data_IF_817780654911
#
_entry.id   IF_817780654911
#
_cell.length_a   1.000
_cell.length_b   1.000
_cell.length_c   1.000
_cell.angle_alpha   90.00
_cell.angle_beta   90.00
_cell.angle_gamma   90.00
#
_symmetry.space_group_name_H-M   'P 1'
#
loop_
_entity.id
_entity.type
_entity.pdbx_description
1 polymer ?
#
# COMPACT_ATOMS: atom_id res chain seq x y z
N UNK A 1 10.57 -62.14 21.91
CA UNK A 1 9.20 -62.02 21.21
C UNK A 1 9.14 -60.44 20.82
N UNK A 2 10.28 -60.25 19.77
CA UNK A 2 9.20 -60.14 18.16
C UNK A 2 8.09 -59.52 18.30
N UNK A 3 8.01 -58.38 17.13
CA UNK A 3 8.96 -58.18 16.14
C UNK A 3 8.90 -56.96 15.49
N UNK A 4 9.63 -56.69 14.24
CA UNK A 4 10.10 -55.23 13.19
C UNK A 4 8.90 -55.62 12.19
N UNK A 5 8.85 -54.20 11.91
CA UNK A 5 8.20 -54.05 10.08
C UNK A 5 8.18 -52.40 10.15
N UNK A 6 9.37 -51.91 9.25
CA UNK A 6 9.94 -52.13 7.85
C UNK A 6 8.65 -51.54 6.63
N UNK A 7 9.03 -50.24 6.33
CA UNK A 7 9.04 -49.93 4.94
C UNK A 7 10.18 -48.30 4.76
N UNK A 8 11.30 -48.05 4.54
CA UNK A 8 11.74 -48.47 2.86
C UNK A 8 11.57 -47.29 2.28
N UNK A 9 11.94 -46.19 1.43
CA UNK A 9 11.65 -45.44 0.20
C UNK A 9 12.95 -44.52 0.39
N UNK A 10 13.93 -45.02 -0.72
CA UNK A 10 15.16 -44.65 -0.53
C UNK A 10 14.54 -43.15 -1.55
N UNK A 11 14.96 -42.07 -2.16
CA UNK A 11 15.71 -41.33 -3.10
C UNK A 11 16.99 -40.22 -2.43
N UNK A 12 18.03 -41.13 -2.60
CA UNK A 12 19.49 -40.25 -2.94
C UNK A 12 19.76 -38.88 -2.84
N UNK A 13 20.43 -38.93 -1.90
CA UNK A 13 21.55 -37.62 -1.88
C UNK A 13 22.60 -38.35 -3.16
N UNK A 14 22.49 -37.28 -4.18
CA UNK A 14 23.56 -37.76 -5.26
C UNK A 14 25.19 -37.19 -4.25
N UNK A 15 25.80 -38.24 -3.77
CA UNK A 15 27.01 -38.68 -3.58
C UNK A 15 27.79 -38.87 -4.58
N UNK A 16 27.72 -37.59 -5.72
CA UNK A 16 28.70 -38.18 -7.11
C UNK A 16 29.93 -36.81 -6.79
N UNK A 17 30.50 -37.25 -6.45
CA UNK A 17 31.73 -36.26 -6.97
C UNK A 17 31.72 -36.04 -8.70
N UNK A 18 30.55 -34.90 -9.20
CA UNK A 18 31.06 -35.35 -10.38
C UNK A 18 31.48 -33.67 -10.53
N UNK A 19 33.33 -33.91 -10.56
CA UNK A 19 34.40 -33.09 -10.67
C UNK A 19 33.49 -32.10 -12.44
N UNK A 20 32.86 -31.42 -12.54
CA UNK A 20 32.51 -30.39 -13.74
C UNK A 20 31.02 -29.94 -13.44
N UNK A 21 31.32 -29.10 -12.50
CA UNK A 21 30.17 -28.03 -12.77
C UNK A 21 31.17 -26.60 -12.17
N UNK A 22 31.42 -25.60 -13.17
CA UNK A 22 32.19 -24.20 -11.93
C UNK A 22 31.61 -23.84 -11.01
N UNK A 23 31.83 -24.07 -10.06
CA UNK A 23 30.50 -23.57 -8.78
C UNK A 23 30.63 -22.16 -9.18
N UNK A 24 29.23 -21.60 -9.44
CA UNK A 24 28.87 -20.48 -9.59
C UNK A 24 29.57 -19.46 -8.29
N UNK A 25 30.73 -19.39 -7.53
CA UNK A 25 30.61 -18.36 -6.69
C UNK A 25 29.61 -17.73 -6.66
N UNK A 26 28.75 -17.33 -5.83
CA UNK A 26 27.32 -16.67 -5.40
C UNK A 26 28.38 -15.53 -5.26
N UNK A 27 27.45 -14.63 -5.93
CA UNK A 27 27.57 -13.09 -6.02
C UNK A 27 27.61 -12.50 -4.65
N UNK A 28 28.85 -11.91 -4.08
CA UNK A 28 28.56 -11.15 -2.68
C UNK A 28 28.44 -9.42 -3.04
N UNK A 29 28.44 -8.90 -2.48
CA UNK A 29 28.89 -7.39 -2.11
C UNK A 29 29.99 -7.17 -1.65
N UNK A 30 30.66 -5.74 -1.78
CA UNK A 30 31.95 -5.73 -1.19
C UNK A 30 32.03 -6.10 0.34
N UNK A 31 31.24 -6.54 1.36
CA UNK A 31 31.09 -6.97 2.60
C UNK A 31 30.99 -8.04 2.82
N UNK A 32 31.10 -8.69 1.64
CA UNK A 32 31.02 -10.72 1.76
C UNK A 32 29.63 -11.13 1.74
N UNK A 33 28.47 -9.92 1.93
CA UNK A 33 27.51 -11.01 1.99
C UNK A 33 26.94 -10.80 0.73
N UNK A 34 26.21 -12.58 0.35
CA UNK A 34 25.65 -13.13 -0.31
C UNK A 34 24.10 -12.27 -0.71
N UNK A 35 24.31 -11.92 -2.14
CA UNK A 35 23.42 -11.52 -2.74
C UNK A 35 21.88 -12.46 -2.73
N UNK A 36 20.58 -12.02 -2.60
CA UNK A 36 19.72 -12.46 -2.92
C UNK A 36 18.52 -11.92 -3.53
N UNK A 37 17.75 -12.26 -4.31
CA UNK A 37 18.40 -12.97 -5.57
C UNK A 37 19.89 -13.00 -6.09
N UNK A 38 20.31 -13.97 -6.70
CA UNK A 38 21.30 -13.42 -7.53
C UNK A 38 21.08 -12.54 -8.60
N UNK A 39 22.08 -11.69 -8.70
CA UNK A 39 21.85 -10.99 -9.95
C UNK A 39 22.22 -11.54 -11.17
N UNK A 40 21.60 -11.39 -12.36
CA UNK A 40 21.83 -11.61 -14.23
C UNK A 40 23.09 -11.05 -14.47
N UNK A 41 23.10 -11.36 -15.65
CA UNK A 41 24.69 -10.64 -16.39
C UNK A 41 23.71 -9.78 -17.31
N UNK A 42 22.34 -10.01 -17.50
CA UNK A 42 21.52 -9.12 -18.33
C UNK A 42 21.87 -7.48 -18.15
N UNK A 43 22.17 -6.29 -19.03
CA UNK A 43 22.15 -5.40 -18.30
C UNK A 43 20.39 -4.58 -18.22
N UNK A 44 19.67 -5.36 -18.58
CA UNK A 44 18.17 -5.08 -18.71
C UNK A 44 17.30 -5.46 -17.22
N UNK A 45 18.43 -6.46 -16.57
CA UNK A 45 18.12 -7.21 -15.15
C UNK A 45 17.35 -5.67 -13.89
N UNK A 46 16.45 -5.70 -13.51
CA UNK A 46 15.86 -4.55 -12.79
C UNK A 46 16.92 -4.44 -11.80
N UNK A 47 17.54 -5.73 -11.13
CA UNK A 47 18.81 -6.16 -10.23
C UNK A 47 19.71 -5.07 -10.40
N UNK A 48 20.52 -4.76 -11.52
CA UNK A 48 21.53 -4.52 -11.71
C UNK A 48 21.15 -2.90 -12.04
N UNK A 49 20.31 -2.41 -12.23
CA UNK A 49 19.94 -0.58 -12.33
C UNK A 49 20.75 -0.02 -11.42
N UNK A 50 21.46 0.97 -12.10
CA UNK A 50 22.26 2.16 -11.28
C UNK A 50 20.75 2.38 -9.85
N UNK A 51 21.50 3.33 -8.79
CA UNK A 51 20.57 3.73 -7.75
C UNK A 51 19.96 5.02 -8.28
N UNK A 52 20.47 5.55 -8.89
CA UNK A 52 19.63 6.84 -9.33
C UNK A 52 17.87 6.50 -10.15
N UNK A 53 18.44 5.59 -10.88
CA UNK A 53 16.52 5.14 -11.33
C UNK A 53 16.19 4.32 -10.67
N UNK A 54 16.86 3.23 -9.66
CA UNK A 54 15.71 2.47 -8.88
C UNK A 54 15.07 3.73 -8.08
N UNK A 55 15.74 4.55 -7.28
CA UNK A 55 14.81 5.96 -6.58
C UNK A 55 13.81 6.75 -7.62
N UNK A 56 14.26 6.89 -8.88
CA UNK A 56 13.57 8.04 -9.77
C UNK A 56 12.00 7.00 -9.58
N UNK A 57 12.08 5.40 -10.04
CA UNK A 57 10.77 4.46 -9.95
C UNK A 57 10.60 4.36 -8.94
N UNK A 58 10.63 4.19 -7.91
CA UNK A 58 10.44 4.05 -6.05
C UNK A 58 9.48 5.57 -5.57
N UNK A 59 10.45 6.51 -5.93
CA UNK A 59 9.54 8.06 -5.95
C UNK A 59 8.63 8.42 -6.84
N UNK A 60 8.49 8.05 -8.07
CA UNK A 60 6.76 7.79 -8.88
C UNK A 60 5.89 6.87 -8.33
N UNK A 61 6.15 5.24 -8.41
CA UNK A 61 5.64 4.87 -6.76
C UNK A 61 5.16 4.96 -5.73
N UNK A 62 5.80 5.94 -5.11
CA UNK A 62 5.38 6.62 -3.65
C UNK A 62 4.33 7.79 -4.00
N UNK A 63 4.98 8.82 -5.18
CA UNK A 63 3.62 9.86 -5.25
C UNK A 63 2.70 9.17 -6.43
N UNK A 64 2.47 7.92 -6.49
CA UNK A 64 1.26 6.83 -7.44
C UNK A 64 0.54 6.77 -6.11
N UNK A 65 0.88 5.80 -5.18
CA UNK A 65 0.36 5.19 -4.02
C UNK A 65 -0.22 6.29 -3.33
N UNK A 66 0.69 7.72 -2.78
CA UNK A 66 0.14 8.81 -2.29
C UNK A 66 -1.07 9.21 -2.64
N UNK A 67 -0.99 9.60 -4.12
CA UNK A 67 -2.44 10.04 -4.96
C UNK A 67 -3.37 9.41 -4.96
N UNK A 68 -3.30 7.79 -5.13
CA UNK A 68 -4.02 6.80 -5.47
C UNK A 68 -5.42 6.63 -4.10
N UNK A 69 -4.51 6.85 -2.86
CA UNK A 69 -4.94 6.66 -1.49
C UNK A 69 -5.50 7.66 -1.12
N UNK A 70 -5.09 8.94 -1.33
CA UNK A 70 -5.67 10.10 -0.96
C UNK A 70 -7.04 10.40 -1.39
N UNK A 71 -7.34 9.80 -2.51
CA UNK A 71 -8.19 10.16 -3.12
C UNK A 71 -9.55 9.88 -3.41
N UNK A 72 -10.11 8.77 -2.44
CA UNK A 72 -11.20 8.37 -2.18
C UNK A 72 -11.80 9.15 -1.05
N UNK A 73 -10.70 9.58 0.24
CA UNK A 73 -11.00 10.17 0.95
C UNK A 73 -11.10 12.22 1.21
N UNK A 74 -10.69 12.24 -0.22
CA UNK A 74 -11.34 13.68 -0.38
C UNK A 74 -12.85 13.72 0.13
N UNK A 75 -12.94 15.47 1.06
CA UNK A 75 -14.28 15.56 1.28
C UNK A 75 -14.77 14.91 2.78
N UNK A 76 -13.45 13.90 3.21
CA UNK A 76 -14.02 13.23 4.58
C UNK A 76 -14.45 14.26 5.79
N UNK A 77 -13.69 15.62 5.64
CA UNK A 77 -14.01 16.45 6.54
C UNK A 77 -15.16 17.24 6.21
N UNK A 78 -15.89 16.98 5.45
CA UNK A 78 -17.24 17.98 5.16
C UNK A 78 -18.68 17.84 5.09
N UNK A 79 -18.52 16.29 6.11
CA UNK A 79 -19.28 15.93 6.60
C UNK A 79 -20.77 16.52 6.63
N UNK A 80 -21.25 17.98 7.56
CA UNK A 80 -21.88 18.57 7.52
C UNK A 80 -22.55 19.56 6.35
N UNK A 81 -21.58 19.98 5.49
CA UNK A 81 -21.59 20.47 4.27
C UNK A 81 -22.58 19.42 3.06
N UNK A 82 -22.38 18.33 3.00
CA UNK A 82 -22.49 17.19 2.56
C UNK A 82 -24.00 16.59 2.84
N UNK A 83 -24.21 16.46 3.88
CA UNK A 83 -25.29 16.03 4.71
C UNK A 83 -26.60 17.51 4.40
N UNK A 84 -26.28 18.57 4.36
CA UNK A 84 -26.94 20.07 4.18
C UNK A 84 -27.39 19.92 2.57
N UNK A 85 -26.45 19.36 2.16
CA UNK A 85 -26.90 19.07 0.47
C UNK A 85 -27.98 18.24 0.06
N UNK A 86 -27.64 17.23 0.69
CA UNK A 86 -28.37 15.84 0.13
C UNK A 86 -29.46 15.69 1.06
N UNK A 87 -29.66 16.12 2.19
CA UNK A 87 -30.68 16.49 3.19
C UNK A 87 -30.62 14.58 3.58
N UNK A 88 -29.54 14.20 4.32
CA UNK A 88 -29.26 13.28 4.83
C UNK A 88 -28.69 13.30 6.07
N UNK A 89 -28.61 12.23 6.81
CA UNK A 89 -28.02 12.81 8.49
C UNK A 89 -26.53 12.15 8.43
N UNK A 90 -25.88 13.15 8.62
CA UNK A 90 -24.33 13.15 8.92
C UNK A 90 -24.09 11.70 8.88
N UNK A 91 -24.02 10.32 9.72
CA UNK A 91 -24.06 9.04 9.91
C UNK A 91 -24.43 8.14 8.30
N UNK A 92 -25.17 8.65 7.73
CA UNK A 92 -25.21 8.21 6.09
C UNK A 92 -24.71 8.54 5.44
N UNK A 93 -23.96 10.18 5.29
CA UNK A 93 -22.82 10.49 4.64
C UNK A 93 -21.40 9.82 4.67
N UNK A 94 -21.45 9.48 6.21
CA UNK A 94 -19.97 8.63 6.51
C UNK A 94 -19.89 7.02 5.41
N UNK A 95 -21.05 6.67 4.64
CA UNK A 95 -20.99 5.34 4.23
C UNK A 95 -20.19 5.96 2.71
N UNK A 96 -19.84 6.50 2.48
CA UNK A 96 -18.69 7.04 1.31
C UNK A 96 -17.35 6.40 1.45
N UNK A 97 -17.04 6.69 2.99
CA UNK A 97 -15.54 5.86 3.52
C UNK A 97 -16.15 4.26 3.53
N UNK A 98 -17.24 3.48 3.96
CA UNK A 98 -17.56 2.50 3.71
C UNK A 98 -17.25 1.82 1.96
N UNK A 99 -17.75 2.42 1.31
CA UNK A 99 -17.96 2.35 -0.22
C UNK A 99 -16.31 2.24 -0.83
N UNK A 100 -15.78 3.66 -0.57
CA UNK A 100 -14.44 3.65 -0.92
C UNK A 100 -13.62 2.32 -0.16
N UNK A 101 -13.78 1.68 1.15
CA UNK A 101 -13.08 1.02 1.63
C UNK A 101 -13.75 -0.45 1.07
N UNK A 102 -14.72 -0.46 0.58
CA UNK A 102 -15.39 -1.99 -0.24
C UNK A 102 -14.64 -1.31 -2.00
N UNK A 103 -14.44 -0.32 -2.25
CA UNK A 103 -13.27 -0.42 -3.50
C UNK A 103 -12.19 -0.71 -3.77
N UNK A 104 -11.40 -0.41 -2.65
CA UNK A 104 -10.34 -0.71 -2.30
C UNK A 104 -9.55 -2.41 -2.29
N UNK A 105 -10.89 -2.77 -1.31
CA UNK A 105 -10.73 -4.41 -1.13
C UNK A 105 -10.98 -5.01 -2.40
N UNK A 106 -12.37 -4.72 -3.40
CA UNK A 106 -12.67 -5.29 -4.82
C UNK A 106 -11.10 -4.83 -6.18
N UNK A 107 -10.56 -3.76 -5.50
CA UNK A 107 -9.51 -3.46 -6.70
C UNK A 107 -8.68 -4.73 -6.64
N UNK A 108 -7.75 -5.02 -5.25
CA UNK A 108 -7.10 -5.93 -5.05
C UNK A 108 -6.89 -7.09 -5.61
N UNK A 109 -8.00 -7.45 -5.86
CA UNK A 109 -8.57 -9.13 -6.37
C UNK A 109 -8.45 -8.76 -8.14
N UNK A 110 -9.15 -7.34 -8.51
CA UNK A 110 -8.87 -7.94 -10.16
C UNK A 110 -7.88 -7.45 -10.68
N UNK A 111 -7.13 -5.97 -10.43
CA UNK A 111 -6.22 -5.75 -10.77
C UNK A 111 -4.31 -6.60 -10.98
N UNK A 112 -4.67 -7.66 -9.54
CA UNK A 112 -3.18 -8.31 -9.58
C UNK A 112 -3.22 -9.50 -10.77
N UNK A 113 -4.19 -9.96 -11.29
CA UNK A 113 -4.33 -10.67 -12.67
C UNK A 113 -4.38 -10.71 -13.64
N UNK A 114 -4.65 -8.94 -13.33
CA UNK A 114 -4.74 -8.21 -14.87
C UNK A 114 -3.20 -7.04 -15.18
N UNK A 115 -2.51 -7.35 -14.35
CA UNK A 115 -1.36 -6.84 -14.08
C UNK A 115 -0.19 -7.81 -15.23
N UNK A 116 -0.70 -9.04 -14.74
CA UNK A 116 0.04 -9.98 -15.71
C UNK A 116 0.08 -10.23 -17.29
N UNK A 117 -1.25 -9.41 -17.34
CA UNK A 117 -1.70 -9.63 -19.14
C UNK A 117 -0.90 -8.37 -19.63
N UNK A 118 -1.46 -7.22 -19.45
CA UNK A 118 -1.62 -6.00 -19.50
C UNK A 118 0.14 -5.57 -19.35
N UNK A 119 0.68 -5.57 -18.52
CA UNK A 119 2.46 -5.48 -17.94
C UNK A 119 1.63 -4.63 -17.09
N UNK A 120 2.55 -4.78 -15.44
CA UNK A 120 2.07 -3.34 -14.56
C UNK A 120 2.52 -2.15 -14.69
N UNK A 121 3.27 -1.83 -15.42
CA UNK A 121 2.96 -0.13 -15.79
C UNK A 121 1.84 0.25 -16.40
N UNK A 122 1.44 -0.63 -17.25
CA UNK A 122 0.32 -0.25 -18.14
C UNK A 122 -0.92 -0.32 -17.35
N UNK A 123 -1.05 -1.16 -16.29
CA UNK A 123 -2.13 -1.14 -15.18
C UNK A 123 -1.97 -0.11 -14.22
N UNK A 124 -1.18 0.34 -13.87
CA UNK A 124 -0.78 1.64 -12.72
C UNK A 124 -1.08 2.56 -13.56
N UNK A 125 -1.00 3.10 -14.78
CA UNK A 125 -1.43 4.16 -15.67
C UNK A 125 -2.69 4.29 -16.01
N UNK A 126 -3.40 2.95 -15.98
CA UNK A 126 -4.60 3.54 -16.73
C UNK A 126 -5.77 3.61 -15.36
N UNK A 127 -5.30 2.84 -14.25
CA UNK A 127 -6.05 2.89 -13.43
C UNK A 127 -5.57 4.28 -12.80
N UNK A 128 -4.56 5.05 -12.65
CA UNK A 128 -4.67 6.41 -12.49
C UNK A 128 -4.99 7.27 -13.12
N UNK A 129 -5.85 7.14 -14.37
CA UNK A 129 -7.10 8.28 -15.45
C UNK A 129 -8.04 7.71 -14.59
N UNK A 130 -8.28 6.30 -14.54
CA UNK A 130 -9.66 5.87 -13.76
C UNK A 130 -9.75 6.87 -12.16
N UNK A 131 -8.93 7.19 -11.94
CA UNK A 131 -8.92 7.76 -10.62
C UNK A 131 -9.05 9.35 -10.82
N UNK A 132 -8.35 9.73 -12.03
CA UNK A 132 -8.62 11.19 -12.29
C UNK A 132 -10.12 11.77 -12.51
N UNK A 133 -10.52 10.28 -13.65
CA UNK A 133 -12.45 10.81 -13.87
C UNK A 133 -13.32 10.48 -13.13
N UNK A 134 -12.75 9.48 -12.02
CA UNK A 134 -13.66 10.08 -10.50
C UNK A 134 -13.24 10.96 -9.36
N UNK A 135 -12.58 11.54 -9.54
CA UNK A 135 -12.28 12.87 -9.25
C UNK A 135 -12.58 13.78 -9.55
N UNK A 136 -12.98 13.56 -10.66
CA UNK A 136 -13.48 14.88 -11.73
C UNK A 136 -15.31 14.73 -12.00
N UNK A 137 -16.14 13.57 -11.66
CA UNK A 137 -17.06 13.18 -11.23
C UNK A 137 -17.85 13.53 -10.07
N UNK A 138 -16.59 13.26 -9.06
CA UNK A 138 -17.49 13.71 -7.57
C UNK A 138 -17.80 14.80 -7.55
N UNK A 139 -17.23 16.34 -7.99
CA UNK A 139 -17.50 17.44 -7.87
C UNK A 139 -18.85 17.56 -8.87
N UNK A 140 -19.20 17.08 -9.86
CA UNK A 140 -20.38 17.25 -10.62
C UNK A 140 -21.40 16.83 -10.12
N UNK A 141 -21.38 16.09 -8.57
CA UNK A 141 -22.23 15.67 -7.79
C UNK A 141 -22.78 16.29 -7.03
N UNK A 142 -23.60 17.64 -7.28
CA UNK A 142 -23.82 18.83 -6.81
C UNK A 142 -25.40 19.06 -6.54
N UNK A 143 -26.02 18.28 -6.84
CA UNK A 143 -27.61 18.09 -6.61
C UNK A 143 -28.24 17.29 -5.97
N UNK A 144 -28.94 17.25 -5.00
CA UNK A 144 -29.61 16.73 -3.73
C UNK A 144 -30.01 15.69 -3.63
N UNK A 145 -30.73 15.14 -5.13
CA UNK A 145 -30.74 13.67 -5.57
C UNK A 145 -29.55 12.74 -5.99
N UNK A 146 -28.74 13.41 -6.00
CA UNK A 146 -27.12 12.45 -6.45
C UNK A 146 -26.16 12.27 -5.92
N UNK A 147 -27.09 11.56 -4.31
CA UNK A 147 -26.29 11.00 -3.09
C UNK A 147 -25.36 9.81 -3.49
N UNK A 148 -26.11 8.64 -4.55
CA UNK A 148 -26.44 7.23 -4.70
C UNK A 148 -24.76 7.56 -5.74
N UNK A 149 -24.86 8.18 -6.90
CA UNK A 149 -23.96 8.84 -7.94
C UNK A 149 -22.60 8.98 -6.89
N UNK A 150 -22.77 9.78 -6.23
CA UNK A 150 -21.42 10.23 -5.40
C UNK A 150 -20.96 9.40 -4.67
N UNK A 151 -21.43 8.67 -3.69
CA UNK A 151 -20.82 6.99 -3.29
C UNK A 151 -20.51 6.55 -4.07
N UNK A 152 -20.93 5.98 -5.54
CA UNK A 152 -20.41 5.36 -6.66
C UNK A 152 -19.07 5.72 -6.70
N UNK A 153 -18.86 7.16 -7.11
CA UNK A 153 -18.28 7.78 -7.41
C UNK A 153 -16.56 7.50 -6.40
N UNK A 154 -16.58 7.23 -5.00
CA UNK A 154 -15.82 6.70 -4.48
C UNK A 154 -15.42 5.74 -4.14
N UNK A 155 -16.11 4.70 -4.41
CA UNK A 155 -15.92 2.99 -4.30
C UNK A 155 -15.03 2.99 -6.08
N UNK A 156 -15.44 3.32 -6.83
CA UNK A 156 -14.38 3.53 -8.06
C UNK A 156 -12.89 4.08 -7.81
N UNK A 157 -13.46 5.34 -7.27
CA UNK A 157 -12.17 6.07 -7.07
C UNK A 157 -10.90 5.28 -6.37
N UNK A 158 -11.73 4.27 -4.92
CA UNK A 158 -10.88 3.69 -3.97
C UNK A 158 -10.65 2.53 -4.83
N UNK A 159 -11.23 1.85 -5.81
CA UNK A 159 -11.13 0.53 -6.98
C UNK A 159 -9.59 0.92 -7.63
N UNK A 160 -9.64 1.82 -8.48
CA UNK A 160 -8.64 2.74 -9.28
C UNK A 160 -7.27 2.42 -8.30
N UNK A 161 -7.28 3.73 -7.13
CA UNK A 161 -6.16 3.96 -6.05
C UNK A 161 -5.43 2.91 -5.61
N UNK A 162 -6.20 1.49 -5.46
CA UNK A 162 -5.29 0.52 -4.86
C UNK A 162 -4.48 0.04 -5.78
N UNK A 163 -4.39 0.03 -6.83
CA UNK A 163 -3.05 -0.41 -7.79
C UNK A 163 -2.00 -0.64 -7.24
N UNK A 164 -1.31 0.42 -6.91
CA UNK A 164 -0.29 0.71 -7.08
C UNK A 164 0.59 -0.35 -5.07
N UNK A 165 -0.91 -0.11 -3.97
CA UNK A 165 -0.59 -0.96 -3.15
C UNK A 165 -0.33 -2.86 -3.02
N UNK A 166 -0.89 -3.14 -4.80
CA UNK A 166 -0.81 -4.74 -5.06
C UNK A 166 0.47 -4.62 -5.67
N UNK A 167 0.87 -3.79 -6.54
CA UNK A 167 1.88 -3.83 -7.96
C UNK A 167 2.89 -3.45 -7.09
N UNK A 168 3.29 -2.34 -6.31
CA UNK A 168 4.33 -1.30 -5.93
C UNK A 168 5.46 -2.35 -4.75
N UNK A 169 4.86 -3.62 -4.26
CA UNK A 169 5.39 -4.76 -3.80
C UNK A 169 6.19 -5.54 -4.75
N UNK A 170 6.14 -5.73 -5.60
CA UNK A 170 6.30 -6.81 -6.92
C UNK A 170 7.42 -5.67 -7.47
N UNK A 171 7.30 -4.67 -7.77
CA UNK A 171 8.75 -3.69 -8.62
C UNK A 171 9.81 -3.47 -7.09
N UNK A 172 9.27 -3.78 -5.98
CA UNK A 172 10.42 -3.98 -5.08
C UNK A 172 11.07 -4.88 -4.62
N UNK A 173 10.50 -5.81 -5.07
CA UNK A 173 11.05 -7.39 -4.50
C UNK A 173 11.63 -7.56 -6.11
N UNK A 174 11.72 -6.66 -7.15
CA UNK A 174 12.01 -7.07 -8.67
C UNK A 174 13.79 -6.30 -8.11
N UNK A 175 13.34 -5.46 -7.93
CA UNK A 175 14.77 -3.98 -7.92
C UNK A 175 15.60 -4.64 -6.71
N UNK A 176 15.05 -4.52 -5.52
CA UNK A 176 16.01 -4.73 -4.53
C UNK A 176 16.36 -6.21 -3.89
N UNK A 177 17.65 -6.37 -3.21
CA UNK A 177 17.77 -7.58 -2.59
C UNK A 177 17.52 -7.43 -1.37
N UNK A 178 17.24 -8.82 -0.88
CA UNK A 178 16.42 -9.07 0.62
C UNK A 178 16.85 -8.43 1.35
N UNK A 179 18.03 -7.89 1.88
CA UNK A 179 18.56 -6.79 3.32
C UNK A 179 18.00 -5.45 3.00
N UNK A 180 18.02 -5.16 1.66
CA UNK A 180 17.54 -3.53 1.64
C UNK A 180 15.76 -3.61 1.28
N UNK A 181 15.36 -4.65 1.24
CA UNK A 181 13.83 -5.13 0.68
C UNK A 181 13.08 -4.07 1.62
N UNK A 182 13.35 -4.55 3.25
CA UNK A 182 12.31 -3.85 3.92
C UNK A 182 12.47 -2.51 4.30
N UNK A 183 13.40 -2.00 4.13
CA UNK A 183 13.60 -0.14 4.23
C UNK A 183 12.59 0.43 2.96
N UNK A 184 12.98 -0.09 1.71
CA UNK A 184 11.89 0.09 0.69
C UNK A 184 10.35 -0.01 0.67
N UNK A 185 9.85 -1.16 1.55
CA UNK A 185 8.52 -1.40 1.71
C UNK A 185 8.29 -0.52 2.74
N UNK A 186 8.53 -0.25 3.97
CA UNK A 186 8.27 0.94 4.60
C UNK A 186 8.42 2.11 4.49
N UNK A 187 9.41 2.68 3.24
CA UNK A 187 9.01 3.96 2.53
C UNK A 187 7.81 4.07 1.38
N UNK A 188 7.81 2.36 1.31
CA UNK A 188 5.83 2.95 0.19
C UNK A 188 5.07 2.60 0.80
N UNK A 189 4.79 1.89 2.02
CA UNK A 189 4.00 2.41 2.59
C UNK A 189 3.61 3.22 3.69
N UNK A 190 4.58 4.16 3.66
CA UNK A 190 4.58 5.32 4.63
C UNK A 190 3.87 6.32 3.24
N UNK A 191 3.68 6.04 1.70
CA UNK A 191 2.76 7.02 1.39
C UNK A 191 1.59 6.50 1.11
N UNK A 192 1.33 5.40 1.83
CA UNK A 192 -0.08 5.20 1.98
C UNK A 192 -0.91 6.03 2.73
N UNK A 193 -0.48 5.34 3.82
CA UNK A 193 -0.62 6.53 5.80
C UNK A 193 -1.08 7.93 5.39
N UNK A 194 0.21 8.48 4.58
CA UNK A 194 0.65 9.93 4.18
C UNK A 194 -0.89 10.11 3.33
N UNK A 195 -0.90 9.42 2.16
CA UNK A 195 -1.87 9.84 0.67
C UNK A 195 -3.55 9.68 1.87
N UNK A 196 -3.63 8.31 2.66
CA UNK A 196 -5.00 8.21 3.54
C UNK A 196 -5.11 9.10 4.24
N UNK A 197 -4.44 10.30 5.12
CA UNK A 197 -4.32 11.31 5.64
C UNK A 197 -4.25 12.67 5.47
N UNK A 198 -3.52 12.93 3.85
CA UNK A 198 -3.25 14.06 3.26
C UNK A 198 -4.58 14.54 2.55
N UNK A 199 -5.37 13.29 1.83
CA UNK A 199 -6.97 13.67 1.13
C UNK A 199 -7.81 14.68 2.27
N UNK A 200 -7.90 14.31 3.39
CA UNK A 200 -8.84 14.87 4.28
C UNK A 200 -8.30 16.06 4.66
N UNK A 201 -7.22 16.21 4.85
CA UNK A 201 -6.22 17.09 5.56
C UNK A 201 -6.48 19.02 4.72
N UNK A 202 -5.84 18.54 3.32
CA UNK A 202 -5.49 19.33 2.12
C UNK A 202 -7.29 19.66 1.52
N UNK A 203 -8.43 18.76 1.59
CA UNK A 203 -9.81 18.86 1.06
C UNK A 203 -10.49 19.81 2.34
N UNK A 204 -10.40 19.61 3.94
CA UNK A 204 -10.69 20.40 4.23
C UNK A 204 -10.02 21.75 4.40
N UNK A 205 -9.12 22.33 4.89
CA UNK A 205 -8.54 23.76 4.42
C UNK A 205 -9.90 24.04 3.34
N UNK A 206 -9.30 23.74 2.33
CA UNK A 206 -10.21 24.65 1.08
C UNK A 206 -11.62 24.70 1.30
N UNK A 207 -12.00 23.48 2.02
CA UNK A 207 -13.50 23.53 1.86
C UNK A 207 -13.88 24.06 3.61
N UNK A 208 -13.22 24.95 4.03
CA UNK A 208 -13.12 25.79 5.17
C UNK A 208 -13.97 26.88 4.10
N UNK A 209 -13.23 27.45 3.62
CA UNK A 209 -13.29 29.17 2.99
C UNK A 209 -13.79 28.73 1.41
N UNK A 210 -14.58 27.84 1.14
CA UNK A 210 -14.83 27.89 -0.37
C UNK A 210 -16.23 26.37 -0.05
N UNK A 211 -17.03 26.40 -1.22
CA UNK A 211 -17.93 25.61 -1.48
C UNK A 211 -17.59 23.95 -1.41
N UNK A 212 -18.09 23.13 -0.63
CA UNK A 212 -17.16 21.95 -0.61
C UNK A 212 -16.98 21.14 -2.12
N UNK A 213 -17.65 21.28 -3.17
CA UNK A 213 -16.80 20.26 -3.97
C UNK A 213 -15.52 21.11 -5.32
N UNK A 214 -15.15 22.36 -4.60
CA UNK A 214 -13.96 23.06 -5.27
C UNK A 214 -12.98 22.21 -4.15
N UNK A 215 -13.16 21.17 -3.18
CA UNK A 215 -11.72 20.58 -2.26
C UNK A 215 -11.70 19.18 -3.33
N UNK A 216 -12.20 18.91 -4.93
CA UNK A 216 -11.69 17.76 -5.17
C UNK A 216 -10.97 18.25 -6.46
N UNK A 217 -10.95 19.34 -6.88
CA UNK A 217 -9.99 20.38 -7.64
C UNK A 217 -8.73 19.87 -7.13
N UNK A 218 -8.41 20.63 -6.25
CA UNK A 218 -6.44 20.06 -5.62
C UNK A 218 -6.09 18.66 -5.91
N UNK A 219 -7.10 17.42 -6.12
CA UNK A 219 -6.60 16.33 -6.23
C UNK A 219 -6.62 16.22 -7.47
N UNK A 220 -7.27 16.43 -8.70
CA UNK A 220 -7.85 16.25 -10.10
C UNK A 220 -6.03 17.11 -10.63
N UNK A 221 -5.93 18.08 -10.23
CA UNK A 221 -4.67 18.54 -10.36
C UNK A 221 -3.32 17.65 -9.77
N UNK A 222 -3.29 17.17 -8.74
CA UNK A 222 -1.83 16.52 -8.41
C UNK A 222 -1.91 14.70 -9.27
N UNK A 223 -3.37 14.68 -9.53
CA UNK A 223 -3.49 13.45 -10.13
C UNK A 223 -3.14 13.33 -11.68
N UNK A 224 -3.39 14.41 -12.46
CA UNK A 224 -3.12 14.99 -13.70
C UNK A 224 -1.46 15.09 -13.98
N UNK A 225 -1.13 15.38 -12.21
CA UNK A 225 0.96 15.90 -12.56
C UNK A 225 1.36 14.75 -12.45
N UNK A 226 0.45 13.62 -11.74
CA UNK A 226 0.90 12.07 -11.31
C UNK A 226 1.29 11.27 -12.30
N UNK A 227 0.38 11.46 -13.62
CA UNK A 227 0.17 10.75 -14.90
C UNK A 227 1.49 11.08 -15.75
N UNK A 228 2.17 12.10 -15.29
CA UNK A 228 3.23 12.91 -16.06
C UNK A 228 4.16 11.84 -15.66
N UNK A 229 4.70 11.58 -14.50
CA UNK A 229 5.91 10.83 -14.26
C UNK A 229 5.78 9.65 -14.48
N UNK A 230 4.64 9.18 -14.06
CA UNK A 230 4.48 7.75 -14.52
C UNK A 230 4.44 7.16 -15.83
N UNK A 231 4.01 8.21 -16.81
CA UNK A 231 4.50 7.84 -18.22
C UNK A 231 5.94 8.12 -18.42
N UNK A 232 6.42 8.50 -18.22
CA UNK A 232 8.27 8.90 -18.40
C UNK A 232 9.10 8.37 -18.12
N UNK A 233 8.50 8.26 -16.69
CA UNK A 233 9.76 7.33 -15.77
C UNK A 233 9.29 6.32 -15.05
N UNK A 234 8.40 5.57 -15.25
CA UNK A 234 7.89 3.89 -14.84
C UNK A 234 8.08 2.97 -15.77
N UNK A 235 9.30 2.57 -15.94
CA UNK A 235 9.49 1.21 -16.62
C UNK A 235 9.01 -0.37 -15.97
N UNK A 236 8.24 -0.70 -16.93
CA UNK A 236 7.88 -2.62 -17.01
C UNK A 236 8.89 -3.40 -16.13
N UNK A 237 9.17 -3.56 -15.15
CA UNK A 237 10.03 -4.68 -14.40
C UNK A 237 9.79 -6.10 -14.59
N UNK A 238 8.74 -6.34 -15.53
CA UNK A 238 8.72 -7.90 -16.15
C UNK A 238 9.52 -8.19 -16.37
N UNK A 239 10.95 -9.03 -16.23
CA UNK A 239 12.33 -9.48 -16.81
C UNK A 239 11.59 -10.53 -17.39
N UNK A 240 12.04 -10.94 -18.79
CA UNK A 240 12.31 -12.28 -19.55
C UNK A 240 13.28 -12.17 -20.16
N UNK A 241 13.73 -13.56 -19.87
CA UNK A 241 15.18 -13.97 -20.09
C UNK A 241 15.57 -14.01 -21.54
N UNK A 242 16.45 -13.62 -21.71
CA UNK A 242 17.15 -13.62 -22.88
C UNK A 242 16.84 -14.83 -24.43
N UNK A 243 16.52 -15.87 -23.54
CA UNK A 243 15.98 -17.09 -24.70
C UNK A 243 14.83 -16.87 -25.46
N UNK A 244 13.77 -16.03 -24.79
CA UNK A 244 12.56 -15.36 -25.36
C UNK A 244 12.58 -14.65 -26.48
N UNK A 245 13.67 -13.76 -26.29
CA UNK A 245 13.97 -12.74 -27.31
C UNK A 245 13.96 -12.88 -28.69
N UNK A 246 13.17 -13.92 -29.56
CA UNK A 246 13.10 -14.26 -31.14
C UNK A 246 12.12 -12.61 -31.29
N UNK A 247 12.64 -11.41 -32.01
CA UNK A 247 12.48 -10.85 -32.68
C UNK A 247 11.88 -9.48 -31.92
N UNK A 248 13.10 -8.39 -31.53
CA UNK A 248 12.85 -7.27 -32.01
C UNK A 248 14.07 -6.55 -31.65
N UNK A 249 14.53 -6.40 -32.50
CA UNK A 249 15.75 -5.29 -32.92
C UNK A 249 14.76 -4.00 -33.97
N UNK A 250 14.00 -2.74 -33.75
CA UNK A 250 14.08 -2.02 -34.36
C UNK A 250 14.15 -0.79 -33.78
N UNK A 251 15.04 0.64 -33.99
CA UNK A 251 15.08 1.55 -33.41
C UNK A 251 14.17 2.44 -33.11
N UNK A 252 13.00 1.99 -32.25
CA UNK A 252 11.93 3.16 -31.86
C UNK A 252 12.26 4.20 -31.06
N UNK A 253 11.88 5.49 -31.61
CA UNK A 253 11.64 6.36 -30.78
C UNK A 253 11.01 6.02 -29.28
N UNK A 254 12.11 6.96 -28.05
CA UNK A 254 11.53 6.57 -27.11
C UNK A 254 10.63 6.53 -27.01
N UNK A 255 9.32 7.58 -27.04
CA UNK A 255 8.19 7.61 -27.28
C UNK A 255 7.20 6.61 -27.75
N UNK A 256 7.86 6.14 -28.86
CA UNK A 256 7.18 5.18 -29.90
C UNK A 256 7.12 3.75 -28.61
N UNK A 257 8.30 3.50 -28.02
CA UNK A 257 8.82 2.58 -26.85
C UNK A 257 7.57 2.77 -25.87
N UNK A 258 7.16 3.75 -25.48
CA UNK A 258 6.57 4.08 -24.42
C UNK A 258 4.91 4.12 -24.85
N UNK A 259 4.12 4.40 -25.86
CA UNK A 259 3.15 4.28 -26.18
C UNK A 259 3.01 2.67 -26.18
N UNK A 260 3.61 1.80 -27.30
CA UNK A 260 3.68 0.44 -26.61
C UNK A 260 3.25 -0.21 -25.75
N UNK A 261 4.30 0.13 -24.62
CA UNK A 261 4.42 -0.43 -23.42
C UNK A 261 2.63 -0.03 -22.95
N UNK A 262 2.10 1.11 -22.63
CA UNK A 262 1.35 1.50 -22.46
C UNK A 262 0.05 1.28 -22.66
N UNK A 263 0.14 1.04 -24.09
CA UNK A 263 -1.48 0.42 -25.00
C UNK A 263 -1.48 -0.20 -26.26
N UNK A 264 -0.21 -1.12 -26.02
CA UNK A 264 -0.48 -2.11 -27.02
C UNK A 264 -0.48 -3.60 -25.75
N UNK A 265 -0.62 -3.47 -24.74
CA UNK A 265 -0.59 -4.63 -23.67
C UNK A 265 0.88 -5.42 -24.29
N UNK A 266 1.38 -5.45 -22.89
CA UNK A 266 2.62 -6.10 -22.70
C UNK A 266 2.71 -7.50 -23.37
N UNK A 267 3.78 -8.30 -24.23
CA UNK A 267 4.43 -9.10 -25.08
C UNK A 267 4.43 -9.75 -24.78
N UNK A 268 3.41 -10.92 -24.39
CA UNK A 268 2.96 -12.11 -23.78
C UNK A 268 2.59 -13.10 -25.03
N UNK A 269 3.68 -13.06 -25.74
CA UNK A 269 3.32 -14.33 -26.99
C UNK A 269 3.03 -15.69 -26.40
N UNK A 270 2.56 -15.85 -25.50
CA UNK A 270 2.01 -17.31 -25.09
C UNK A 270 0.34 -17.08 -24.85
N UNK A 271 -0.32 -17.84 -26.11
CA UNK A 271 -1.66 -17.46 -26.20
C UNK A 271 -1.99 -19.07 -25.01
N UNK A 272 -2.63 -18.71 -23.82
CA UNK A 272 -2.95 -18.95 -22.53
C UNK A 272 -4.45 -18.67 -22.23
N UNK A 273 -5.19 -20.19 -22.56
CA UNK A 273 -6.77 -19.65 -22.32
C UNK A 273 -7.00 -18.65 -20.61
N UNK A 274 -7.37 -17.88 -21.28
CA UNK A 274 -7.71 -16.71 -20.45
C UNK A 274 -8.65 -16.69 -19.32
N UNK A 275 -9.60 -17.44 -19.25
CA UNK A 275 -10.69 -17.44 -18.24
C UNK A 275 -10.31 -18.67 -16.87
N UNK A 276 -9.16 -19.87 -17.49
CA UNK A 276 -8.74 -20.69 -16.77
C UNK A 276 -7.98 -20.10 -15.49
N UNK A 277 -7.24 -19.57 -16.65
CA UNK A 277 -5.55 -18.83 -15.87
C UNK A 277 -6.59 -17.57 -15.28
N UNK A 278 -7.20 -16.64 -15.39
CA UNK A 278 -7.97 -15.89 -14.50
C UNK A 278 -7.84 -16.44 -13.57
N UNK A 279 -9.06 -17.09 -13.28
CA UNK A 279 -9.58 -17.98 -12.27
C UNK A 279 -8.57 -18.70 -11.14
N UNK A 280 -7.60 -19.36 -11.81
CA UNK A 280 -6.53 -19.97 -11.01
C UNK A 280 -5.39 -18.82 -10.47
N UNK A 281 -5.07 -17.63 -10.97
CA UNK A 281 -4.46 -16.77 -10.68
C UNK A 281 -5.11 -16.07 -9.50
N UNK A 282 -6.81 -15.49 -9.69
CA UNK A 282 -7.34 -15.04 -8.64
C UNK A 282 -7.92 -15.47 -7.45
N UNK A 283 -7.80 -17.02 -7.25
CA UNK A 283 -7.64 -18.28 -6.93
C UNK A 283 -6.54 -18.54 -5.87
N UNK A 284 -5.29 -18.13 -6.20
CA UNK A 284 -4.03 -18.17 -5.49
C UNK A 284 -3.94 -17.74 -3.98
N UNK A 285 -4.22 -16.40 -3.96
CA UNK A 285 -4.36 -16.11 -2.69
C UNK A 285 -5.23 -16.85 -1.62
N UNK A 286 -6.22 -17.46 -2.32
CA UNK A 286 -7.39 -17.80 -1.11
C UNK A 286 -6.65 -19.33 -0.89
N UNK A 287 -5.50 -19.74 -1.24
CA UNK A 287 -5.14 -20.62 -1.32
C UNK A 287 -3.94 -20.77 0.05
N UNK A 288 -3.28 -19.78 -0.06
CA UNK A 288 -2.55 -19.02 0.39
C UNK A 288 -2.67 -18.84 2.53
N UNK A 289 -4.34 -18.70 2.56
CA UNK A 289 -4.99 -18.62 3.24
C UNK A 289 -5.41 -19.64 4.18
N UNK A 290 -5.08 -21.24 3.06
CA UNK A 290 -4.67 -22.61 4.22
C UNK A 290 -3.75 -22.66 5.33
N UNK A 291 -2.71 -21.75 4.84
CA UNK A 291 -1.65 -21.92 6.14
C UNK A 291 -1.93 -21.11 7.08
N UNK A 292 -1.98 -22.02 8.21
CA UNK A 292 -2.26 -20.97 9.28
C UNK A 292 -1.66 -20.06 10.21
N UNK A 293 -0.08 -20.15 9.68
CA UNK A 293 0.89 -18.97 9.91
C UNK A 293 0.92 -17.69 9.23
N UNK A 294 0.22 -18.06 8.05
CA UNK A 294 -0.23 -16.63 7.14
C UNK A 294 -1.33 -16.11 7.63
N UNK A 295 -2.46 -16.87 8.25
CA UNK A 295 -3.91 -16.52 9.08
C UNK A 295 -3.71 -15.84 10.18
N UNK A 296 -2.58 -16.28 10.97
CA UNK A 296 -2.38 -15.71 11.76
C UNK A 296 -1.90 -14.06 11.81
N UNK A 297 -0.44 -14.04 10.92
CA UNK A 297 0.19 -12.46 10.73
C UNK A 297 -0.80 -12.14 9.87
N UNK A 298 -1.94 -11.95 9.01
CA UNK A 298 -2.37 -11.39 8.08
C UNK A 298 -3.67 -10.88 8.58
N UNK A 299 -4.17 -11.52 9.87
CA UNK A 299 -5.31 -11.14 10.88
C UNK A 299 -5.01 -10.19 11.85
N UNK A 300 -3.63 -10.22 12.54
CA UNK A 300 -3.17 -9.68 13.57
C UNK A 300 -3.00 -7.78 12.79
N UNK A 301 -2.43 -7.84 11.70
CA UNK A 301 -2.08 -6.77 10.67
C UNK A 301 -3.52 -6.15 10.32
N UNK A 302 -4.45 -6.86 9.87
CA UNK A 302 -5.90 -6.66 9.33
C UNK A 302 -6.22 -6.08 10.57
N UNK A 303 -6.62 -6.52 11.74
CA UNK A 303 -7.12 -6.20 13.03
C UNK A 303 -6.28 -4.77 13.20
N UNK A 304 -4.64 -4.48 13.29
CA UNK A 304 -3.79 -3.70 13.55
C UNK A 304 -4.41 -2.23 12.58
N UNK A 305 -4.38 -2.55 11.54
CA UNK A 305 -5.07 -1.23 10.46
C UNK A 305 -6.36 -0.47 10.43
N UNK A 306 -7.22 -2.39 11.05
CA UNK A 306 -8.68 -2.12 10.85
C UNK A 306 -8.98 -0.72 11.68
N UNK A 307 -8.17 -0.26 13.02
CA UNK A 307 -8.30 0.25 13.92
C UNK A 307 -7.88 1.47 13.61
N UNK A 308 -6.95 1.68 13.03
CA UNK A 308 -5.85 2.79 12.45
C UNK A 308 -7.16 3.63 11.44
N UNK A 309 -7.60 2.81 10.60
CA UNK A 309 -8.58 3.06 9.69
C UNK A 309 -10.25 3.74 10.42
N UNK A 310 -10.56 3.03 11.50
CA UNK A 310 -11.83 3.50 11.45
C UNK A 310 -11.52 4.27 12.59
N UNK A 311 -10.88 4.63 13.30
CA UNK A 311 -10.57 5.97 14.23
C UNK A 311 -10.01 7.31 12.71
N UNK A 312 -9.42 6.96 11.99
CA UNK A 312 -9.39 8.28 11.18
C UNK A 312 -10.74 8.29 10.27
N UNK A 313 -11.52 7.03 10.17
CA UNK A 313 -12.90 7.49 9.37
C UNK A 313 -14.02 8.10 10.81
N UNK A 314 -13.89 8.18 12.12
CA UNK A 314 -14.67 8.38 12.56
C UNK A 314 -14.48 9.87 13.50
N UNK A 315 -13.19 10.02 13.65
CA UNK A 315 -12.44 10.99 14.12
C UNK A 315 -13.16 12.44 13.59
N UNK A 316 -13.28 12.97 12.43
CA UNK A 316 -14.09 13.68 12.07
C UNK A 316 -15.52 13.85 12.42
N UNK A 317 -16.34 13.01 12.47
CA UNK A 317 -17.85 12.92 13.29
C UNK A 317 -17.46 13.36 14.57
N UNK A 318 -16.45 12.72 15.36
CA UNK A 318 -16.26 12.75 16.87
C UNK A 318 -16.11 14.39 17.16
N UNK A 319 -15.52 14.88 16.63
CA UNK A 319 -14.67 15.97 16.96
C UNK A 319 -15.45 17.28 15.99
N UNK A 320 -16.22 17.02 15.25
CA UNK A 320 -16.92 18.11 14.48
C UNK A 320 -18.38 18.25 15.00
N UNK A 321 -18.75 17.11 15.47
CA UNK A 321 -20.23 17.20 16.10
C UNK A 321 -20.53 18.66 17.62
N UNK A 322 -21.54 19.24 16.82
CA UNK A 322 -21.46 20.25 17.19
C UNK A 322 -22.03 20.63 19.06
N UNK A 323 -21.76 21.10 19.89
CA UNK A 323 -21.67 20.90 21.44
C UNK A 323 -23.56 20.85 22.02
N UNK A 324 -24.17 21.82 21.64
CA UNK A 324 -25.84 21.49 21.21
C UNK A 324 -25.87 20.53 20.51
N UNK A 325 -25.76 19.77 19.86
CA UNK A 325 -26.26 18.35 19.67
C UNK A 325 -25.59 16.98 19.98
N UNK A 326 -25.00 17.21 21.51
CA UNK A 326 -24.15 16.41 21.94
C UNK A 326 -22.86 16.00 22.04
N UNK A 327 -22.43 16.81 21.32
CA UNK A 327 -20.85 16.56 20.53
C UNK A 327 -19.60 17.05 21.82
N UNK A 328 -18.75 16.15 21.69
CA UNK A 328 -17.71 16.44 22.44
C UNK A 328 -16.99 17.98 22.55
N UNK A 329 -16.31 17.79 21.15
CA UNK A 329 -15.21 19.19 21.02
C UNK A 329 -15.65 20.26 20.31
N UNK A 330 -16.83 20.07 19.33
CA UNK A 330 -17.77 21.10 18.05
C UNK A 330 -16.38 21.79 17.36
N UNK A 331 -15.24 21.12 16.67
CA UNK A 331 -14.22 21.66 15.57
C UNK A 331 -14.96 22.24 14.55
N UNK A 332 -14.70 23.18 14.19
CA UNK A 332 -14.74 23.75 12.65
C UNK A 332 -14.05 22.81 12.12
N UNK A 333 -14.62 22.69 10.31
CA UNK A 333 -13.90 21.63 9.42
C UNK A 333 -12.17 22.20 9.46
N UNK A 334 -11.73 23.41 9.32
CA UNK A 334 -10.26 23.86 9.63
C UNK A 334 -9.69 23.01 10.67
N UNK A 335 -10.56 23.84 12.29
CA UNK A 335 -9.58 22.45 13.11
C UNK A 335 -9.36 21.25 13.04
N UNK A 336 -10.29 20.79 12.89
CA UNK A 336 -10.08 19.01 12.36
C UNK A 336 -9.21 18.96 10.96
N UNK A 337 -9.06 19.93 10.28
CA UNK A 337 -8.53 19.77 9.19
C UNK A 337 -6.98 19.84 9.88
N UNK A 338 -6.15 21.05 10.66
CA UNK A 338 -5.45 20.91 11.38
C UNK A 338 -4.99 19.63 12.39
N UNK A 339 -6.25 18.77 12.94
CA UNK A 339 -5.76 18.08 13.71
C UNK A 339 -5.19 16.48 13.15
N UNK A 340 -6.03 16.46 11.66
CA UNK A 340 -5.34 15.22 11.16
C UNK A 340 -3.55 15.54 10.90
N UNK A 341 -2.92 16.40 11.17
CA UNK A 341 -1.47 16.73 11.45
C UNK A 341 -0.76 15.40 12.65
N UNK A 342 -1.65 15.41 13.60
CA UNK A 342 -1.37 14.47 14.33
C UNK A 342 -0.90 12.66 13.64
N UNK A 343 -1.70 12.33 12.62
CA UNK A 343 -1.37 11.31 11.76
C UNK A 343 0.11 11.49 10.97
N UNK A 344 0.18 12.98 10.12
CA UNK A 344 1.73 12.67 9.74
C UNK A 344 2.67 12.74 10.63
N UNK A 345 2.72 13.43 11.89
CA UNK A 345 3.32 13.21 12.99
C UNK A 345 3.77 12.00 13.38
N UNK A 346 2.75 11.31 13.52
CA UNK A 346 2.44 10.21 13.65
C UNK A 346 3.27 8.75 12.90
N UNK A 347 3.01 9.12 11.47
CA UNK A 347 3.80 8.61 10.08
C UNK A 347 5.36 8.53 10.29
N UNK A 348 5.72 10.01 10.72
CA UNK A 348 7.03 10.34 11.18
C UNK A 348 7.78 9.97 11.91
N UNK A 349 7.53 9.48 13.46
CA UNK A 349 7.76 9.05 14.13
C UNK A 349 7.80 7.45 13.80
N UNK A 350 6.70 7.03 13.28
CA UNK A 350 6.58 5.46 13.08
C UNK A 350 7.71 5.10 12.10
N UNK A 351 8.20 6.11 11.20
CA UNK A 351 9.30 5.98 9.94
C UNK A 351 10.68 6.07 10.84
N UNK A 352 10.91 6.76 11.42
CA UNK A 352 12.24 6.76 12.05
C UNK A 352 12.13 5.43 13.34
N UNK A 353 11.16 5.15 13.61
CA UNK A 353 10.81 3.63 14.30
C UNK A 353 11.49 2.71 13.90
N UNK A 354 10.71 2.85 12.54
CA UNK A 354 10.71 1.47 11.99
C UNK A 354 12.29 1.15 11.07
N UNK A 355 13.10 2.77 10.95
CA UNK A 355 14.49 2.54 10.38
C UNK A 355 15.74 2.36 11.78
N UNK A 356 15.52 3.32 12.77
CA UNK A 356 16.07 2.70 13.81
C UNK A 356 15.97 1.76 14.80
N UNK A 357 15.05 1.22 15.08
CA UNK A 357 14.78 -0.02 15.90
C UNK A 357 14.36 -0.87 15.28
N UNK A 358 13.36 -1.03 14.57
CA UNK A 358 12.68 -2.45 13.39
C UNK A 358 14.16 -3.25 12.70
N UNK A 359 14.94 -2.52 12.38
CA UNK A 359 16.42 -2.92 11.37
C UNK A 359 17.35 -3.51 12.48
N UNK A 360 17.01 -3.08 13.68
CA UNK A 360 17.99 -2.96 14.81
C UNK A 360 18.10 -4.48 15.39
N UNK A 361 16.52 -4.93 16.05
CA UNK A 361 15.88 -5.57 16.74
C UNK A 361 16.42 -7.21 16.26
N UNK A 362 16.37 -7.64 14.78
CA UNK A 362 16.53 -8.44 14.10
C UNK A 362 17.99 -8.91 14.17
N UNK A 363 18.69 -8.08 13.88
CA UNK A 363 20.79 -8.26 13.97
C UNK A 363 20.23 -8.15 15.77
N UNK A 364 20.22 -7.99 16.36
CA UNK A 364 20.62 -8.27 17.57
C UNK A 364 20.55 -9.71 18.00
N UNK A 365 18.95 -10.29 17.73
CA UNK A 365 19.27 -11.83 17.87
C UNK A 365 20.04 -12.67 16.96
N UNK A 366 20.24 -12.22 16.25
CA UNK A 366 21.20 -12.83 15.06
C UNK A 366 22.24 -13.05 16.23
N UNK A 367 22.95 -11.70 16.45
CA UNK A 367 24.07 -11.79 17.39
C UNK A 367 24.28 -12.53 18.70
N UNK A 368 22.78 -13.00 19.23
CA UNK A 368 22.44 -14.17 20.14
C UNK A 368 22.46 -15.49 20.05
N UNK A 369 21.93 -15.70 18.62
CA UNK A 369 21.73 -17.12 17.90
C UNK A 369 22.52 -17.26 17.24
N UNK A 370 24.13 -17.39 17.31
CA UNK A 370 24.89 -18.16 16.83
C UNK A 370 25.26 -17.61 15.02
N UNK A 371 24.22 -16.42 14.15
CA UNK A 371 24.45 -15.71 13.33
C UNK A 371 23.69 -16.77 12.53
N UNK A 372 22.46 -17.33 13.16
CA UNK A 372 21.58 -17.83 11.98
C UNK A 372 20.46 -16.97 12.14
N UNK A 373 20.09 -16.41 10.94
CA UNK A 373 19.35 -15.71 10.21
C UNK A 373 17.95 -16.41 9.97
N UNK A 374 16.81 -16.17 11.03
CA UNK A 374 15.19 -16.76 11.07
C UNK A 374 14.93 -15.58 10.39
N UNK A 375 13.61 -15.68 9.65
CA UNK A 375 12.58 -14.85 9.69
C UNK A 375 11.80 -14.13 10.56
N UNK A 376 11.57 -14.97 11.87
CA UNK A 376 10.57 -14.60 12.52
C UNK A 376 11.28 -13.59 13.61
N UNK A 377 12.36 -13.37 13.29
CA UNK A 377 13.14 -12.23 14.06
C UNK A 377 12.95 -11.09 13.84
N UNK A 378 12.36 -10.93 12.75
CA UNK A 378 11.14 -9.50 12.43
C UNK A 378 9.95 -9.28 13.19
N UNK A 379 9.33 -10.27 13.30
CA UNK A 379 8.45 -10.38 14.32
C UNK A 379 8.76 -9.57 15.94
N UNK A 380 9.69 -9.90 16.36
CA UNK A 380 9.69 -9.16 17.83
C UNK A 380 9.84 -7.56 17.36
N UNK A 381 9.90 -6.94 16.02
CA UNK A 381 9.64 -5.58 16.16
C UNK A 381 8.26 -5.16 16.13
N UNK A 382 7.31 -5.61 16.27
CA UNK A 382 5.73 -5.68 16.67
C UNK A 382 5.20 -5.70 17.81
N UNK A 383 6.21 -6.05 18.81
CA UNK A 383 5.97 -6.30 20.12
C UNK A 383 6.00 -4.65 20.83
N UNK A 384 6.66 -3.92 20.73
CA UNK A 384 6.28 -2.45 21.29
C UNK A 384 5.72 -1.70 20.51
N UNK A 385 5.58 -1.38 19.40
CA UNK A 385 4.47 -0.84 18.39
C UNK A 385 3.03 -1.53 18.71
N UNK A 386 2.77 -2.61 18.69
CA UNK A 386 0.86 -3.55 18.30
C UNK A 386 0.92 -3.93 19.51
N UNK A 387 1.62 -4.31 20.74
CA UNK A 387 1.02 -4.88 21.62
C UNK A 387 1.13 -3.79 22.54
N UNK A 388 1.74 -2.84 22.64
CA UNK A 388 1.78 -1.98 23.65
C UNK A 388 1.76 -0.57 23.43
N UNK A 389 1.79 0.04 22.48
CA UNK A 389 0.93 1.61 21.88
C UNK A 389 0.03 1.48 21.03
N UNK A 390 -0.52 0.66 20.37
CA UNK A 390 -1.67 0.34 19.57
C UNK A 390 -2.64 0.41 20.91
N UNK A 391 -2.92 -0.63 21.99
CA UNK A 391 -3.98 -0.70 22.61
C UNK A 391 -4.10 0.43 23.86
N UNK A 392 -2.77 1.33 24.25
CA UNK A 392 -2.97 1.84 25.12
C UNK A 392 -3.33 3.38 24.41
N UNK A 393 -3.39 3.64 23.08
CA UNK A 393 -3.65 4.62 22.26
C UNK A 393 -5.23 4.54 22.15
N UNK A 394 -5.98 3.36 21.62
CA UNK A 394 -6.87 2.74 22.14
C UNK A 394 -7.91 3.65 23.02
N UNK A 395 -7.34 3.11 23.93
CA UNK A 395 -7.62 3.15 25.51
C UNK A 395 -7.75 4.76 25.95
N UNK A 396 -6.47 5.78 25.43
CA UNK A 396 -6.52 6.77 25.41
C UNK A 396 -7.54 7.27 25.00
N UNK A 397 -7.90 7.47 23.56
CA UNK A 397 -9.23 7.63 22.58
C UNK A 397 -10.07 7.50 23.37
N UNK A 398 -10.68 6.13 24.02
CA UNK A 398 -12.10 6.06 24.68
C UNK A 398 -12.17 6.66 26.09
N UNK A 399 -10.89 6.92 26.48
CA UNK A 399 -11.02 7.26 27.97
C UNK A 399 -11.29 9.18 27.69
N UNK A 400 -10.76 9.59 26.68
CA UNK A 400 -10.80 10.93 26.12
C UNK A 400 -12.27 11.72 25.80
N UNK A 401 -12.60 10.11 24.80
CA UNK A 401 -14.41 10.34 24.80
C UNK A 401 -15.16 10.45 25.99
N UNK A 402 -15.02 9.39 27.00
CA UNK A 402 -15.86 9.07 28.04
C UNK A 402 -15.91 10.24 29.09
N UNK A 403 -14.59 10.39 29.37
CA UNK A 403 -14.80 12.05 30.47
C UNK A 403 -14.37 13.06 29.61
N UNK A 404 -14.61 12.90 28.35
CA UNK A 404 -14.48 14.23 28.05
C UNK A 404 -13.60 15.36 27.72
N UNK A 405 -12.29 14.65 27.83
CA UNK A 405 -11.15 15.02 28.81
C UNK A 405 -10.54 16.42 27.16
N UNK A 406 -9.80 17.28 27.62
CA UNK A 406 -9.06 17.93 26.34
C UNK A 406 -8.55 17.26 25.41
N UNK A 407 -8.92 17.84 24.22
CA UNK A 407 -8.91 17.53 22.85
C UNK A 407 -7.23 16.43 22.89
N UNK A 408 -6.42 17.39 23.24
CA UNK A 408 -4.82 16.86 23.37
C UNK A 408 -4.49 15.01 23.87
N UNK A 409 -5.22 14.78 24.88
CA UNK A 409 -5.56 13.18 24.89
C UNK A 409 -5.96 12.36 23.65
N UNK A 410 -6.92 12.90 22.93
CA UNK A 410 -7.45 11.98 21.67
C UNK A 410 -6.60 12.00 20.63
N UNK A 411 -5.58 13.69 20.55
CA UNK A 411 -4.44 13.58 19.95
C UNK A 411 -3.36 12.61 20.23
N UNK A 412 -3.36 12.49 21.47
CA UNK A 412 -1.66 11.44 21.80
C UNK A 412 -2.62 10.33 21.39
N UNK A 413 -3.52 9.59 21.76
CA UNK A 413 -4.36 8.35 21.79
C UNK A 413 -3.78 8.15 20.22
N UNK A 414 -4.32 8.69 19.22
CA UNK A 414 -4.50 8.74 17.69
C UNK A 414 -2.57 8.91 17.13
N UNK A 415 -2.60 9.49 17.66
CA UNK A 415 -0.61 9.62 17.73
C UNK A 415 0.06 8.20 17.73
N UNK A 416 -0.40 7.22 18.39
CA UNK A 416 0.66 5.74 19.21
C UNK A 416 -0.22 5.00 18.20
N UNK A 417 -1.89 4.88 17.84
CA UNK A 417 -2.13 4.13 17.39
C UNK A 417 -1.67 4.47 15.58
N UNK A 418 -1.44 5.35 15.52
CA UNK A 418 -0.78 5.59 14.14
C UNK A 418 0.59 4.97 13.94
N UNK A 419 1.51 5.32 15.12
CA UNK A 419 2.88 4.93 15.14
C UNK A 419 2.18 2.51 14.83
N UNK A 420 1.60 2.93 16.11
CA UNK A 420 1.41 1.15 16.14
C UNK A 420 1.23 0.45 14.73
N UNK A 421 -0.06 0.92 13.88
CA UNK A 421 -0.38 0.74 12.69
C UNK A 421 0.98 0.53 11.84
N UNK A 422 1.88 1.57 11.61
CA UNK A 422 3.07 1.38 10.53
C UNK A 422 4.09 0.48 10.90
N UNK A 423 4.14 -0.31 12.43
CA UNK A 423 5.04 -1.16 12.82
C UNK A 423 4.86 -2.37 12.13
N UNK A 424 3.31 -2.78 11.89
CA UNK A 424 3.00 -3.70 11.35
C UNK A 424 3.87 -3.86 9.90
N UNK A 425 3.95 -2.94 9.12
CA UNK A 425 4.62 -3.26 7.33
C UNK A 425 5.74 -3.27 7.51
N UNK A 426 6.77 -3.34 8.60
CA UNK A 426 8.36 -3.18 8.69
C UNK A 426 8.18 -5.15 9.15
N UNK A 427 7.44 -6.28 8.93
CA UNK A 427 7.84 -7.23 8.72
C UNK A 427 8.45 -7.62 7.61
N UNK A 428 7.81 -7.45 6.39
CA UNK A 428 7.62 -7.73 4.93
C UNK A 428 9.04 -7.78 4.35
#
# INVERSE_FOLDING_TARGET
MSASLSISGDQNIPTHEDKTSPEMSLRTNANGMILIPQPSDDPKDPLNWPLSKKITVVSVLFLSMFVGFAAPFVGQLNIQQQAKLYHKPTIQITYFNSAASAGLATGGFIWWPLSHKFGHSAVIFWCLVGVLATQIWAPLMTRPDQYVPYLISRYFSAFFGVVVSILGPKYLTDMFFLHQRGRAFTVLHLALNFGASAGPTFSGFVAANSYWPIEYWWHVGLTAFTLFPVFFFLEDTTYQPFKERSHESTAQSFLSQRFETFFKGGRNGQSISWAPWFFKVFFRPFKLFTAPVILIIAGFDTISFAFYVALNALTPVWLQLPKKAHGIYGFSVADNAAFTFVHWIGCIIGLIYGHMVSDRIPLWFIKRNNGVWKPEYRLHALWPTNFVLMPLGLGLVGIAMEYRLHWIVMAIGQLLVTIGSLGGYTIY
#
